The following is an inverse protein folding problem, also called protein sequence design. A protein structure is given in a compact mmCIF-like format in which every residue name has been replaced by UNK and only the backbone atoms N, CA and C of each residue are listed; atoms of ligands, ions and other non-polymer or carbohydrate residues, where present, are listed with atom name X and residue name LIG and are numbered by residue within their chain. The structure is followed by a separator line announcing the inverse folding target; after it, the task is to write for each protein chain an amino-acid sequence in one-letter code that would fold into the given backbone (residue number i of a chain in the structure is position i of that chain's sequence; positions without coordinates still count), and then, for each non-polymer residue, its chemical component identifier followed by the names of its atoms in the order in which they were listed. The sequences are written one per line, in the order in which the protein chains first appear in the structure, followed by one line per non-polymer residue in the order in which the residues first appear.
data_IF_954082429716
#
_entry.id   IF_954082429716
#
_cell.length_a   1.000
_cell.length_b   1.000
_cell.length_c   1.000
_cell.angle_alpha   90.00
_cell.angle_beta   90.00
_cell.angle_gamma   90.00
#
_symmetry.space_group_name_H-M   'P 1'
#
loop_
_entity.id
_entity.type
_entity.pdbx_description
1 polymer ?
#
# COMPACT_ATOMS: atom_id res chain seq x y z
N UNK A 1 -6.46 -24.23 45.74
CA UNK A 1 -5.69 -23.94 44.23
C UNK A 1 -5.11 -24.26 43.41
N UNK A 2 -4.70 -25.77 43.59
CA UNK A 2 -4.68 -26.31 42.54
C UNK A 2 -5.65 -26.80 41.48
N UNK A 3 -7.32 -26.61 41.97
CA UNK A 3 -8.62 -26.79 41.35
C UNK A 3 -8.77 -25.45 40.63
N UNK A 4 -8.25 -24.18 41.07
CA UNK A 4 -8.95 -23.04 40.20
C UNK A 4 -7.98 -22.85 39.07
N UNK A 5 -6.64 -23.22 39.00
CA UNK A 5 -5.66 -23.25 38.22
C UNK A 5 -5.81 -24.17 37.33
N UNK A 6 -6.39 -25.33 37.67
CA UNK A 6 -7.01 -25.89 36.53
C UNK A 6 -8.49 -25.31 35.63
N UNK A 7 -9.39 -24.73 36.38
CA UNK A 7 -10.18 -24.53 35.65
C UNK A 7 -9.86 -22.92 35.09
N UNK A 8 -8.82 -21.92 35.37
CA UNK A 8 -8.33 -21.31 34.59
C UNK A 8 -7.11 -21.55 33.41
N UNK A 9 -6.64 -22.75 33.26
CA UNK A 9 -6.17 -23.49 32.10
C UNK A 9 -7.45 -23.59 30.98
N UNK A 10 -8.37 -24.58 31.29
CA UNK A 10 -9.59 -24.80 30.70
C UNK A 10 -10.15 -23.73 29.98
N UNK A 11 -10.23 -22.58 30.72
CA UNK A 11 -11.49 -21.33 30.43
C UNK A 11 -10.40 -20.88 28.99
N UNK A 12 -9.37 -20.55 29.48
CA UNK A 12 -7.99 -20.22 28.60
C UNK A 12 -7.75 -21.14 27.45
N UNK A 13 -8.12 -22.26 27.25
CA UNK A 13 -7.79 -23.11 25.96
C UNK A 13 -8.96 -22.95 25.34
N UNK A 14 -9.68 -22.84 25.92
CA UNK A 14 -11.49 -23.07 25.27
C UNK A 14 -11.51 -21.65 24.58
N UNK A 15 -11.29 -20.45 25.45
CA UNK A 15 -11.05 -19.25 24.60
C UNK A 15 -10.28 -19.04 23.21
N UNK A 16 -8.75 -20.08 23.69
CA UNK A 16 -8.22 -19.81 22.87
C UNK A 16 -8.23 -20.59 20.91
N UNK A 17 -8.78 -21.49 21.71
CA UNK A 17 -9.58 -22.76 20.63
C UNK A 17 -10.79 -22.17 19.99
N UNK A 18 -11.36 -21.22 20.79
CA UNK A 18 -12.95 -20.60 20.02
C UNK A 18 -12.19 -19.41 19.18
N UNK A 19 -11.62 -18.65 19.34
CA UNK A 19 -10.68 -17.40 18.99
C UNK A 19 -9.79 -18.24 17.25
N UNK A 20 -9.39 -19.41 17.63
CA UNK A 20 -8.57 -19.94 16.24
C UNK A 20 -9.61 -20.60 15.16
N UNK A 21 -10.76 -20.85 15.89
CA UNK A 21 -11.71 -21.20 14.85
C UNK A 21 -12.85 -20.41 14.50
N UNK A 22 -12.86 -18.84 14.78
CA UNK A 22 -13.15 -17.96 14.48
C UNK A 22 -12.15 -17.03 13.56
N UNK A 23 -10.96 -16.99 13.65
CA UNK A 23 -10.00 -16.81 12.61
C UNK A 23 -9.68 -17.74 11.56
N UNK A 24 -9.84 -18.86 11.40
CA UNK A 24 -10.37 -20.15 10.61
C UNK A 24 -11.73 -19.14 9.33
N UNK A 25 -12.88 -19.20 10.49
CA UNK A 25 -13.91 -18.78 9.60
C UNK A 25 -14.00 -17.72 8.82
N UNK A 26 -13.14 -16.63 9.34
CA UNK A 26 -13.21 -15.29 8.65
C UNK A 26 -12.22 -15.57 7.43
N UNK A 27 -11.38 -16.38 7.60
CA UNK A 27 -10.34 -16.73 6.57
C UNK A 27 -10.96 -17.41 5.43
N UNK A 28 -11.97 -18.58 5.75
CA UNK A 28 -12.68 -18.91 4.81
C UNK A 28 -13.65 -18.57 3.88
N UNK A 29 -14.26 -17.25 5.04
CA UNK A 29 -15.19 -16.53 4.26
C UNK A 29 -14.55 -15.40 3.41
N UNK A 30 -13.69 -14.94 3.74
CA UNK A 30 -12.80 -14.11 3.11
C UNK A 30 -11.64 -14.97 1.45
N UNK A 31 -11.70 -15.66 1.75
CA UNK A 31 -11.22 -16.42 0.19
C UNK A 31 -12.35 -17.18 -0.24
N UNK A 32 -13.35 -16.81 -0.34
CA UNK A 32 -14.33 -17.00 -1.16
C UNK A 32 -14.91 -16.09 -1.92
N UNK A 33 -14.57 -14.81 -1.84
CA UNK A 33 -14.56 -13.94 -2.66
C UNK A 33 -14.18 -13.83 -3.92
N UNK A 34 -12.83 -14.19 -4.41
CA UNK A 34 -12.30 -14.62 -5.37
C UNK A 34 -11.96 -13.61 -5.97
N UNK A 35 -11.92 -12.21 -6.06
CA UNK A 35 -11.90 -11.03 -7.02
C UNK A 35 -10.59 -11.23 -7.43
N UNK A 36 -9.63 -11.30 -6.33
CA UNK A 36 -8.21 -11.10 -6.74
C UNK A 36 -7.55 -12.54 -7.29
N UNK A 37 -7.83 -13.44 -6.65
CA UNK A 37 -7.22 -15.00 -7.56
C UNK A 37 -7.54 -14.88 -8.96
N UNK A 38 -8.87 -14.35 -9.51
CA UNK A 38 -9.57 -14.44 -11.09
C UNK A 38 -8.57 -13.84 -11.56
N UNK A 39 -8.09 -12.66 -10.86
CA UNK A 39 -7.23 -11.91 -12.16
C UNK A 39 -5.41 -12.59 -12.62
N UNK A 40 -5.17 -13.07 -13.62
CA UNK A 40 -4.02 -13.35 -13.74
C UNK A 40 -2.97 -12.44 -13.86
N UNK A 41 -1.69 -12.81 -13.44
CA UNK A 41 -0.47 -12.15 -13.20
C UNK A 41 0.53 -13.28 -13.33
N UNK A 42 1.88 -12.53 -13.21
CA UNK A 42 2.92 -13.13 -13.39
C UNK A 42 3.46 -12.90 -11.27
N UNK A 43 4.47 -14.03 -11.08
CA UNK A 43 5.29 -13.30 -9.88
C UNK A 43 6.69 -13.37 -10.37
N UNK A 44 7.52 -12.48 -9.51
CA UNK A 44 9.21 -11.59 -9.94
C UNK A 44 9.50 -12.96 -8.21
N UNK A 45 10.60 -13.64 -8.65
CA UNK A 45 10.65 -14.39 -7.74
C UNK A 45 11.84 -13.52 -6.65
N UNK A 46 12.15 -12.77 -5.99
CA UNK A 46 12.43 -11.95 -4.95
C UNK A 46 13.08 -12.49 -3.94
N UNK A 47 14.19 -12.07 -3.18
CA UNK A 47 14.78 -12.61 -2.43
C UNK A 47 13.97 -13.41 -1.17
N UNK A 48 13.29 -11.99 -0.42
CA UNK A 48 12.38 -12.26 0.54
C UNK A 48 10.68 -13.19 0.11
N UNK A 49 10.47 -13.59 -1.35
CA UNK A 49 9.52 -13.80 -1.42
C UNK A 49 9.25 -13.65 -2.85
N UNK A 50 7.84 -14.51 -3.31
CA UNK A 50 7.43 -13.80 -4.74
C UNK A 50 6.63 -12.90 -4.83
N UNK A 51 6.63 -11.89 -5.47
CA UNK A 51 6.02 -10.48 -6.25
C UNK A 51 4.86 -11.00 -7.27
N UNK A 52 3.74 -10.76 -6.53
CA UNK A 52 2.46 -10.71 -7.80
C UNK A 52 2.78 -9.63 -8.69
N UNK A 53 2.97 -9.37 -10.11
CA UNK A 53 2.59 -8.46 -11.06
C UNK A 53 1.95 -8.73 -12.15
N UNK A 54 1.74 -7.82 -12.56
CA UNK A 54 1.24 -7.52 -14.11
C UNK A 54 1.87 -6.50 -14.64
N UNK A 55 1.89 -7.06 -16.64
CA UNK A 55 2.42 -6.02 -17.13
C UNK A 55 1.31 -6.29 -18.51
N UNK A 56 0.80 -4.93 -18.88
CA UNK A 56 -0.22 -4.71 -20.39
C UNK A 56 0.12 -3.39 -20.54
N UNK A 57 0.36 -3.56 -22.05
CA UNK A 57 0.50 -2.61 -23.24
C UNK A 57 1.25 -2.40 -23.96
N UNK A 58 1.92 -1.58 -24.33
CA UNK A 58 3.13 -1.11 -24.76
C UNK A 58 3.61 0.33 -25.07
N UNK A 59 4.87 0.44 -25.08
CA UNK A 59 5.01 2.40 -25.19
C UNK A 59 6.14 2.15 -24.11
N UNK A 60 6.53 3.46 -23.59
CA UNK A 60 7.35 3.78 -22.08
C UNK A 60 7.19 2.72 -21.10
N UNK A 61 7.75 2.32 -20.28
CA UNK A 61 7.57 1.65 -19.14
C UNK A 61 6.90 2.50 -17.79
N UNK A 62 6.03 2.17 -17.26
CA UNK A 62 5.03 2.96 -16.04
C UNK A 62 4.48 2.13 -14.85
N UNK A 63 5.28 1.92 -13.76
CA UNK A 63 5.02 0.84 -13.02
C UNK A 63 4.11 1.76 -11.60
N UNK A 64 3.16 1.39 -11.30
CA UNK A 64 1.96 2.20 -10.28
C UNK A 64 2.12 0.90 -9.34
N UNK A 65 2.73 1.99 -7.99
CA UNK A 65 2.76 1.35 -6.80
C UNK A 65 1.41 1.84 -5.79
N UNK A 66 0.47 0.71 -5.16
CA UNK A 66 -0.26 0.88 -4.71
C UNK A 66 -0.06 1.45 -3.23
N UNK A 67 -0.74 1.59 -2.74
CA UNK A 67 -0.25 2.25 -1.03
C UNK A 67 0.01 1.55 -0.11
N UNK A 68 0.84 1.51 1.10
CA UNK A 68 1.25 0.51 1.45
C UNK A 68 0.60 0.62 3.00
N UNK A 69 -0.53 -0.54 2.89
CA UNK A 69 -1.63 -1.40 3.77
C UNK A 69 -1.56 -2.79 3.61
N UNK A 70 -1.48 -3.31 4.80
CA UNK A 70 -1.85 -4.91 4.34
C UNK A 70 -3.34 -5.00 3.56
N UNK A 71 -4.21 -4.19 3.36
CA UNK A 71 -5.91 -4.29 3.16
C UNK A 71 -5.29 -3.94 1.70
N UNK A 72 -4.12 -3.21 1.18
CA UNK A 72 -3.97 -2.93 0.10
C UNK A 72 -3.35 -3.81 -1.51
N UNK A 73 -3.97 -4.01 -2.49
CA UNK A 73 -3.19 -4.57 -3.38
C UNK A 73 -3.43 -3.59 -4.96
N UNK A 74 -2.45 -4.10 -5.87
CA UNK A 74 -2.39 -3.23 -7.32
C UNK A 74 -3.66 -3.34 -7.79
N UNK A 75 -5.05 -4.36 -6.97
CA UNK A 75 -6.21 -3.85 -7.95
C UNK A 75 -6.54 -2.72 -7.17
N UNK A 76 -6.27 -1.68 -6.52
CA UNK A 76 -6.50 -0.32 -6.44
C UNK A 76 -6.35 0.65 -7.49
N UNK A 77 -5.74 0.28 -8.95
CA UNK A 77 -5.45 0.78 -10.32
C UNK A 77 -6.19 0.21 -11.03
N UNK A 78 -7.51 -0.97 -10.39
CA UNK A 78 -8.34 -1.27 -11.79
C UNK A 78 -8.83 -0.48 -12.53
N UNK A 79 -9.51 0.79 -11.72
CA UNK A 79 -10.19 1.77 -13.09
C UNK A 79 -9.35 2.89 -14.08
N UNK A 80 -8.04 2.30 -14.09
CA UNK A 80 -6.88 3.37 -14.51
C UNK A 80 -6.37 2.32 -15.23
N UNK A 81 -5.90 1.48 -15.24
CA UNK A 81 -4.90 0.26 -16.42
C UNK A 81 -5.00 0.39 -17.67
N UNK A 82 -6.59 -0.15 -17.81
CA UNK A 82 -6.87 0.09 -19.18
C UNK A 82 -7.28 1.32 -20.10
N UNK A 83 -6.63 2.57 -19.48
CA UNK A 83 -6.31 3.36 -20.49
C UNK A 83 -4.95 4.03 -20.55
N UNK A 84 -4.48 3.97 -18.86
CA UNK A 84 -2.94 3.65 -19.06
C UNK A 84 -2.28 2.80 -20.57
N UNK A 85 -2.60 1.50 -20.48
CA UNK A 85 -2.07 0.37 -21.39
C UNK A 85 -2.31 1.14 -22.65
N UNK A 86 -2.74 2.10 -23.41
CA UNK A 86 -3.31 2.41 -24.24
C UNK A 86 -1.69 2.75 -24.87
N UNK A 87 -1.06 3.93 -23.75
CA UNK A 87 0.14 4.37 -24.59
C UNK A 87 1.45 4.09 -23.70
N UNK A 88 1.06 3.37 -22.83
CA UNK A 88 2.48 3.11 -21.70
C UNK A 88 2.56 1.61 -21.70
N UNK A 89 3.65 0.42 -21.56
CA UNK A 89 3.75 -0.56 -20.88
C UNK A 89 3.96 -0.56 -19.73
N UNK A 90 2.33 -0.96 -19.05
CA UNK A 90 2.14 -0.52 -17.68
C UNK A 90 2.08 -1.98 -16.86
N UNK A 91 3.01 -1.48 -15.57
CA UNK A 91 3.32 -2.79 -14.57
C UNK A 91 2.73 -2.30 -13.26
N UNK A 92 2.21 -3.05 -12.90
CA UNK A 92 1.61 -3.43 -11.22
C UNK A 92 2.18 -4.36 -10.51
N UNK A 93 2.52 -4.06 -9.27
CA UNK A 93 2.90 -4.98 -8.53
C UNK A 93 2.13 -4.93 -7.21
N UNK A 94 1.66 -6.13 -6.61
CA UNK A 94 1.42 -6.17 -5.10
C UNK A 94 2.88 -6.17 -4.28
N UNK A 95 2.65 -5.08 -3.24
CA UNK A 95 3.92 -5.20 -2.69
C UNK A 95 4.36 -6.25 -1.59
N UNK A 96 5.56 -6.88 -1.12
CA UNK A 96 5.41 -7.50 -0.24
C UNK A 96 4.94 -7.68 1.01
N UNK A 97 4.24 -8.82 1.89
CA UNK A 97 3.19 -8.59 2.81
C UNK A 97 1.73 -7.85 2.51
N UNK A 98 1.43 -7.54 1.08
CA UNK A 98 0.30 -7.20 -0.06
C UNK A 98 -0.51 -8.33 -0.51
N UNK A 99 -1.42 -8.01 -0.74
CA UNK A 99 -2.15 -8.54 -1.99
C UNK A 99 -1.98 -10.38 -2.22
N UNK A 100 -1.50 -10.50 -3.51
CA UNK A 100 -1.41 -11.74 -4.08
C UNK A 100 0.23 -12.27 -3.74
N UNK A 101 1.32 -11.02 -2.97
CA UNK A 101 2.51 -11.58 -2.92
C UNK A 101 2.46 -12.48 -1.76
N UNK A 102 3.98 -12.50 -1.89
CA UNK A 102 4.00 -13.68 -0.16
C UNK A 102 4.18 -12.54 0.77
N UNK A 103 4.01 -12.88 1.96
CA UNK A 103 3.53 -12.67 3.39
C UNK A 103 4.36 -12.65 4.26
N UNK A 104 6.00 -13.11 4.35
CA UNK A 104 7.40 -13.45 5.07
C UNK A 104 6.74 -12.99 7.03
N UNK A 105 7.05 -13.86 7.27
CA UNK A 105 7.61 -13.24 8.71
C UNK A 105 8.85 -12.46 8.74
N UNK A 106 8.77 -11.53 8.89
CA UNK A 106 9.91 -10.51 8.83
C UNK A 106 9.45 -9.29 9.57
N UNK A 107 10.40 -8.39 9.63
CA UNK A 107 10.09 -6.68 9.69
C UNK A 107 10.10 -6.20 8.52
N UNK A 108 9.10 -5.43 7.87
CA UNK A 108 8.67 -4.61 7.38
C UNK A 108 9.30 -3.55 7.63
N UNK A 109 10.67 -2.92 7.10
CA UNK A 109 11.14 -1.71 6.38
C UNK A 109 11.00 -0.87 5.63
N UNK A 110 10.83 0.37 5.67
CA UNK A 110 11.39 1.32 4.45
C UNK A 110 12.00 0.68 3.28
N UNK A 111 12.96 0.61 3.73
CA UNK A 111 14.44 0.55 3.35
C UNK A 111 14.46 -1.05 2.27
N UNK A 112 13.56 -2.10 2.67
CA UNK A 112 12.72 -3.30 2.29
C UNK A 112 12.03 -2.88 1.18
N UNK A 113 11.30 -1.55 1.13
CA UNK A 113 10.93 -1.02 -0.29
C UNK A 113 11.05 -1.21 -0.88
N UNK A 114 12.53 -0.38 -0.47
CA UNK A 114 13.24 0.73 -1.36
C UNK A 114 13.90 -0.54 -2.05
N UNK A 115 14.77 -1.43 -1.90
CA UNK A 115 15.23 -2.82 -2.21
C UNK A 115 14.80 -3.35 -3.09
N UNK A 116 13.08 -3.73 -2.91
CA UNK A 116 12.29 -4.58 -3.59
C UNK A 116 11.86 -3.87 -5.45
N UNK A 117 11.93 -1.93 -4.67
CA UNK A 117 11.29 -1.28 -5.90
C UNK A 117 12.73 -1.07 -7.12
N UNK A 118 13.88 -1.25 -6.77
CA UNK A 118 15.26 -1.34 -7.30
C UNK A 118 15.03 -2.82 -7.77
N UNK A 119 15.57 -3.63 -7.23
CA UNK A 119 15.54 -4.86 -7.91
C UNK A 119 14.21 -5.12 -9.53
N UNK A 120 13.51 -5.11 -8.93
CA UNK A 120 12.02 -5.19 -9.75
C UNK A 120 12.36 -4.31 -11.16
N UNK A 121 12.39 -3.30 -11.12
CA UNK A 121 13.08 -2.11 -12.02
C UNK A 121 14.08 -2.77 -12.47
N UNK A 122 14.85 -2.86 -12.34
CA UNK A 122 16.36 -3.17 -12.68
C UNK A 122 16.45 -4.33 -13.57
N UNK A 123 15.74 -6.03 -12.67
CA UNK A 123 15.75 -7.38 -13.23
C UNK A 123 14.87 -7.44 -13.80
N UNK A 124 13.33 -7.25 -13.44
CA UNK A 124 12.41 -6.92 -14.42
C UNK A 124 12.03 -6.65 -15.62
N UNK A 125 12.04 -5.19 -15.13
CA UNK A 125 11.51 -3.87 -16.77
C UNK A 125 12.73 -4.01 -17.30
N UNK A 126 13.92 -3.43 -16.51
CA UNK A 126 15.40 -3.32 -17.35
C UNK A 126 15.57 -2.25 -17.95
N UNK A 127 14.93 -1.48 -17.56
CA UNK A 127 15.04 0.06 -18.60
C UNK A 127 14.42 1.31 -17.25
N UNK A 128 14.93 2.63 -17.77
CA UNK A 128 14.37 3.42 -16.85
C UNK A 128 12.95 3.93 -16.95
N UNK A 129 12.48 4.02 -15.49
CA UNK A 129 10.71 3.83 -15.51
C UNK A 129 10.27 4.89 -15.07
N UNK A 130 9.05 5.55 -16.06
CA UNK A 130 8.42 6.77 -15.00
C UNK A 130 7.70 5.44 -13.72
N UNK A 131 6.85 6.22 -12.53
CA UNK A 131 6.53 5.67 -11.22
C UNK A 131 5.32 6.68 -10.49
N UNK A 132 4.09 5.69 -11.37
CA UNK A 132 3.03 6.74 -10.27
C UNK A 132 2.46 5.94 -8.77
N UNK A 133 2.75 6.16 -7.49
CA UNK A 133 2.59 5.78 -6.37
C UNK A 133 1.56 6.36 -5.78
N UNK A 134 1.00 6.15 -4.76
CA UNK A 134 0.44 6.57 -3.51
C UNK A 134 0.54 6.64 -2.10
N UNK A 135 0.06 7.61 -1.58
CA UNK A 135 0.03 7.65 -0.21
C UNK A 135 1.49 7.57 0.75
N UNK A 136 1.46 6.76 1.52
CA UNK A 136 2.87 6.44 2.13
C UNK A 136 4.25 5.61 1.46
N UNK A 137 3.29 5.34 0.27
CA UNK A 137 4.55 4.67 -0.55
C UNK A 137 5.48 5.31 -1.93
N UNK A 138 4.88 6.92 -1.35
CA UNK A 138 5.97 7.60 -1.95
C UNK A 138 7.66 7.98 -1.09
N UNK A 139 7.45 7.42 0.17
CA UNK A 139 8.72 7.66 1.09
C UNK A 139 9.49 6.51 0.40
N UNK A 140 9.34 5.21 0.14
CA UNK A 140 10.25 4.42 -0.67
C UNK A 140 10.64 4.35 -1.93
N UNK A 141 9.75 4.68 -2.46
CA UNK A 141 9.79 5.49 -4.07
C UNK A 141 10.56 6.51 -4.07
N UNK A 142 10.92 7.55 -3.74
CA UNK A 142 11.45 9.05 -3.75
C UNK A 142 13.04 8.40 -3.21
N UNK A 143 13.44 7.50 -2.00
CA UNK A 143 14.60 7.04 -1.34
C UNK A 143 14.91 6.03 -2.53
N UNK A 144 14.38 4.91 -3.39
CA UNK A 144 14.60 4.24 -4.07
C UNK A 144 15.21 5.53 -5.68
N UNK A 145 14.68 5.75 -5.98
CA UNK A 145 15.64 7.36 -6.83
C UNK A 145 16.13 8.12 -6.72
N UNK A 146 16.58 8.49 -5.26
CA UNK A 146 17.38 9.55 -4.56
C UNK A 146 19.14 8.48 -4.67
N UNK A 147 18.51 7.02 -4.37
CA UNK A 147 19.90 6.17 -4.02
C UNK A 147 20.37 5.34 -5.51
N UNK A 148 19.62 5.54 -6.69
CA UNK A 148 19.83 4.89 -7.67
C UNK A 148 19.07 6.03 -9.13
N UNK A 149 20.21 6.96 -9.32
CA UNK A 149 19.65 8.04 -10.46
C UNK A 149 18.97 7.81 -11.65
N UNK A 150 19.85 6.69 -11.94
CA UNK A 150 19.55 6.44 -13.26
C UNK A 150 18.18 5.31 -13.53
N UNK A 151 17.78 5.39 -12.31
CA UNK A 151 16.40 4.22 -11.91
C UNK A 151 14.93 4.44 -12.17
N UNK A 152 14.86 5.57 -12.38
CA UNK A 152 13.78 6.34 -12.74
C UNK A 152 13.57 7.43 -13.95
N UNK A 153 12.71 7.45 -14.60
CA UNK A 153 12.61 8.85 -15.17
C UNK A 153 11.78 9.99 -14.88
N UNK A 154 10.73 9.40 -14.09
CA UNK A 154 9.52 10.43 -13.51
C UNK A 154 8.99 9.86 -12.19
N UNK A 155 8.70 10.72 -11.12
CA UNK A 155 7.67 10.47 -9.91
C UNK A 155 6.80 11.27 -10.20
N UNK A 156 5.53 9.96 -9.98
CA UNK A 156 4.13 10.76 -9.86
C UNK A 156 3.53 10.56 -8.28
N UNK A 157 2.89 11.23 -7.95
CA UNK A 157 2.42 10.94 -6.59
C UNK A 157 1.09 11.23 -6.14
N UNK A 158 -0.43 10.25 -6.03
CA UNK A 158 -1.64 10.60 -5.76
C UNK A 158 -1.25 10.59 -3.85
N UNK A 159 -1.88 12.09 -3.77
CA UNK A 159 -2.02 12.58 -2.43
C UNK A 159 -0.99 11.59 -1.55
N UNK A 160 0.24 12.41 -1.48
CA UNK A 160 1.52 11.83 -0.70
C UNK A 160 1.10 11.91 1.00
N UNK A 161 1.66 11.00 1.51
CA UNK A 161 2.16 10.70 3.30
C UNK A 161 2.09 12.24 3.63
N UNK A 162 2.18 13.27 4.62
CA UNK A 162 2.65 13.95 5.06
C UNK A 162 4.07 13.84 5.39
N UNK A 163 5.22 14.90 5.09
CA UNK A 163 6.44 14.43 5.46
C UNK A 163 6.84 14.57 7.02
N UNK A 164 5.71 15.21 7.87
CA UNK A 164 5.42 14.82 9.51
C UNK A 164 5.45 13.49 9.98
N UNK A 165 4.18 12.93 8.73
CA UNK A 165 3.70 11.34 9.42
C UNK A 165 5.03 10.72 9.18
N UNK A 166 6.00 10.63 7.80
CA UNK A 166 7.06 10.02 7.68
C UNK A 166 8.20 10.14 8.56
N UNK A 167 8.38 10.93 8.82
CA UNK A 167 9.19 11.36 9.80
C UNK A 167 9.07 10.55 11.14
N UNK A 168 7.94 10.36 11.70
CA UNK A 168 7.79 9.46 12.73
C UNK A 168 8.66 8.38 13.07
N UNK A 169 9.75 8.25 14.62
CA UNK A 169 10.57 7.39 14.59
C UNK A 169 9.85 6.30 15.42
N UNK A 170 10.67 4.92 15.71
CA UNK A 170 10.27 4.21 16.52
C UNK A 170 10.11 4.79 18.27
N UNK A 171 9.60 4.39 18.65
CA UNK A 171 9.80 4.92 20.37
C UNK A 171 9.64 3.18 21.30
N UNK A 172 9.97 3.23 22.38
CA UNK A 172 10.43 2.26 23.41
C UNK A 172 9.69 0.96 23.40
N UNK A 173 8.35 1.50 23.43
CA UNK A 173 7.34 0.51 23.19
C UNK A 173 7.17 -0.16 21.51
N UNK A 174 7.59 0.00 21.08
CA UNK A 174 7.47 -0.76 19.57
C UNK A 174 7.84 -1.97 19.20
N UNK A 175 8.67 -2.11 20.26
CA UNK A 175 8.79 -4.20 19.84
C UNK A 175 7.56 -4.54 20.57
N UNK A 176 6.94 -3.89 21.39
CA UNK A 176 5.63 -4.66 22.20
C UNK A 176 4.37 -4.91 21.25
N UNK A 177 4.12 -3.33 20.54
CA UNK A 177 3.21 -3.26 19.35
C UNK A 177 3.25 -4.42 18.28
N UNK A 178 4.53 -4.41 18.47
CA UNK A 178 4.96 -5.68 16.75
C UNK A 178 4.62 -6.86 17.56
N UNK A 179 5.33 -7.51 18.32
CA UNK A 179 5.28 -8.77 19.29
C UNK A 179 3.74 -8.98 19.30
N UNK A 180 2.98 -7.95 19.98
CA UNK A 180 1.37 -8.01 20.29
C UNK A 180 0.63 -8.91 18.76
N UNK A 181 0.57 -8.20 17.67
CA UNK A 181 0.00 -8.50 16.61
C UNK A 181 0.59 -9.73 16.08
N UNK A 182 2.06 -10.12 16.23
CA UNK A 182 3.19 -11.32 16.00
C UNK A 182 2.30 -12.67 16.22
N UNK A 183 1.86 -12.67 17.28
CA UNK A 183 0.82 -13.58 18.16
C UNK A 183 0.30 -14.53 17.39
N UNK A 184 0.33 -15.95 17.40
CA UNK A 184 -0.71 -16.76 16.78
C UNK A 184 -1.55 -16.56 16.53
N UNK A 185 -2.58 -16.49 17.70
CA UNK A 185 -3.81 -16.73 18.18
C UNK A 185 -4.61 -15.02 18.06
N UNK A 186 -3.89 -14.59 19.22
CA UNK A 186 -4.50 -13.74 19.69
C UNK A 186 -4.13 -12.39 18.31
N UNK A 187 -2.70 -12.02 17.92
CA UNK A 187 -2.39 -10.99 17.00
C UNK A 187 -3.24 -11.69 15.59
N UNK A 188 -3.51 -12.27 15.71
CA UNK A 188 -4.40 -12.62 14.08
C UNK A 188 -6.11 -12.19 14.62
N UNK A 189 -6.46 -12.50 15.23
CA UNK A 189 -7.27 -11.97 15.95
C UNK A 189 -7.48 -10.38 15.77
N UNK A 190 -6.51 -9.69 16.76
CA UNK A 190 -6.75 -8.19 16.80
C UNK A 190 -5.97 -7.56 15.16
N UNK A 191 -5.58 -8.64 14.63
CA UNK A 191 -5.45 -7.90 12.88
C UNK A 191 -6.85 -7.80 12.40
N UNK A 192 -7.36 -9.24 12.42
CA UNK A 192 -8.61 -9.20 11.95
C UNK A 192 -9.74 -8.43 12.03
N UNK A 193 -9.79 -8.05 13.97
CA UNK A 193 -11.09 -7.23 14.11
C UNK A 193 -10.26 -5.55 13.23
N UNK A 194 -9.28 -5.50 12.82
CA UNK A 194 -8.33 -4.17 12.70
C UNK A 194 -8.95 -4.05 10.85
N UNK A 195 -9.19 -5.00 10.12
CA UNK A 195 -9.22 -5.15 8.64
C UNK A 195 -10.85 -5.90 8.37
N UNK A 196 -11.73 -5.64 9.39
CA UNK A 196 -12.65 -6.28 9.23
C UNK A 196 -13.91 -5.14 8.33
N UNK A 197 -14.43 -6.27 7.64
CA UNK A 197 -15.66 -5.59 7.04
C UNK A 197 -16.21 -4.32 7.28
N UNK A 198 -16.33 -4.09 8.32
CA UNK A 198 -17.50 -3.19 9.18
C UNK A 198 -16.09 -1.88 9.52
N UNK A 199 -14.87 -2.70 9.73
CA UNK A 199 -13.72 -1.04 10.15
C UNK A 199 -13.50 -0.56 8.73
N UNK A 200 -13.10 -1.55 7.72
CA UNK A 200 -13.30 -1.56 6.40
C UNK A 200 -13.97 -0.17 5.51
N UNK A 201 -15.54 -0.93 5.65
CA UNK A 201 -16.76 0.10 5.32
C UNK A 201 -16.82 1.49 5.87
N UNK A 202 -16.47 1.80 7.13
CA UNK A 202 -16.51 3.03 7.78
C UNK A 202 -15.02 3.72 7.48
N UNK A 203 -13.82 3.16 7.24
CA UNK A 203 -12.71 4.14 6.46
C UNK A 203 -13.04 4.37 4.71
N UNK A 204 -13.77 3.51 4.21
CA UNK A 204 -13.93 3.90 3.04
C UNK A 204 -14.90 5.24 2.91
N UNK A 205 -16.38 5.23 3.67
CA UNK A 205 -17.09 5.65 3.67
C UNK A 205 -16.82 7.31 4.65
N UNK A 206 -16.17 7.19 4.98
CA UNK A 206 -15.86 8.49 6.24
C UNK A 206 -14.62 9.09 5.79
N UNK A 207 -13.37 8.28 5.47
CA UNK A 207 -11.67 9.09 5.02
C UNK A 207 -11.82 8.78 3.67
N UNK A 208 -11.80 7.47 2.96
CA UNK A 208 -11.46 7.82 1.66
C UNK A 208 -11.97 8.14 0.22
N UNK A 209 -13.08 8.23 0.58
CA UNK A 209 -13.93 8.77 -0.03
C UNK A 209 -15.19 9.86 -0.46
N UNK A 210 -14.76 10.93 -1.21
CA UNK A 210 -15.62 11.89 -1.02
C UNK A 210 -17.25 11.10 -1.74
N UNK A 211 -16.93 11.13 -1.82
CA UNK A 211 -18.38 10.09 -2.61
C UNK A 211 -19.11 8.42 -2.12
N UNK A 212 -19.15 8.99 -0.88
CA UNK A 212 -19.48 7.19 -0.54
C UNK A 212 -20.58 6.13 -1.33
N UNK A 213 -21.25 6.59 -2.61
CA UNK A 213 -21.99 6.13 -2.86
C UNK A 213 -21.33 5.19 -4.54
N UNK A 214 -19.92 5.82 -4.58
CA UNK A 214 -19.76 5.10 -5.79
C UNK A 214 -18.23 3.98 -4.86
N UNK A 215 -18.87 3.02 -3.77
CA UNK A 215 -18.10 2.54 -3.31
C UNK A 215 -18.73 1.00 -3.87
N UNK A 216 -18.12 0.12 -4.45
CA UNK A 216 -19.10 -0.74 -4.94
C UNK A 216 -18.36 -2.25 -4.28
N UNK A 217 -19.66 -3.26 -3.95
CA UNK A 217 -19.44 -4.42 -2.69
C UNK A 217 -18.13 -5.06 -3.47
N UNK A 218 -17.59 -5.21 -4.78
CA UNK A 218 -16.43 -5.80 -5.42
C UNK A 218 -15.24 -5.13 -4.99
N UNK A 219 -15.09 -3.85 -4.93
CA UNK A 219 -14.27 -3.40 -4.33
C UNK A 219 -14.03 -3.50 -2.98
N UNK A 220 -14.76 -3.16 -2.31
CA UNK A 220 -14.83 -3.49 -0.73
C UNK A 220 -14.22 -5.10 -0.91
N UNK A 221 -14.94 -6.44 -1.30
CA UNK A 221 -14.26 -7.42 -1.46
C UNK A 221 -12.94 -7.59 -1.70
N UNK A 222 -12.89 -6.97 -2.79
CA UNK A 222 -10.96 -6.78 -3.16
C UNK A 222 -10.21 -6.49 -2.15
N UNK A 223 -10.99 -5.46 -1.18
CA UNK A 223 -9.60 -5.46 -0.39
C UNK A 223 -9.54 -6.25 1.20
N UNK A 224 -10.86 -6.43 1.27
CA UNK A 224 -11.40 -8.03 1.85
C UNK A 224 -10.53 -9.17 2.07
N UNK A 225 -10.84 -9.29 0.96
CA UNK A 225 -9.64 -10.69 0.23
C UNK A 225 -8.18 -10.09 0.37
N UNK A 226 -8.07 -8.69 0.01
CA UNK A 226 -6.37 -8.58 0.10
C UNK A 226 -5.73 -8.89 1.42
N UNK A 227 -6.66 -8.52 2.11
CA UNK A 227 -6.39 -8.33 4.05
C UNK A 227 -5.78 -9.76 4.36
N UNK A 228 -6.76 -10.65 4.31
CA UNK A 228 -7.36 -12.01 4.65
C UNK A 228 -6.16 -12.90 4.00
N UNK A 229 -5.91 -12.92 2.51
CA UNK A 229 -5.35 -13.77 1.55
C UNK A 229 -3.56 -14.23 2.79
N UNK A 230 -3.19 -15.18 2.50
CA UNK A 230 -2.22 -16.07 3.03
C UNK A 230 -2.81 -16.31 4.59
N UNK A 231 -3.54 -16.88 5.09
CA UNK A 231 -3.99 -16.89 6.37
C UNK A 231 -3.55 -15.57 7.24
N UNK A 232 -4.17 -14.68 6.66
CA UNK A 232 -4.25 -13.49 7.49
C UNK A 232 -3.00 -13.01 7.48
N UNK A 233 -1.66 -13.45 6.88
CA UNK A 233 -0.14 -12.92 7.50
C UNK A 233 0.07 -11.20 6.90
N UNK A 234 -0.74 -10.72 6.39
CA UNK A 234 -0.90 -9.25 6.36
C UNK A 234 -0.98 -8.72 7.66
N UNK A 235 -0.89 -9.53 8.76
CA UNK A 235 -0.42 -8.79 10.46
C UNK A 235 1.16 -8.56 10.70
N UNK A 236 1.96 -9.52 9.88
CA UNK A 236 3.48 -9.01 10.00
C UNK A 236 3.66 -8.02 9.68
N UNK A 237 3.18 -7.69 8.35
CA UNK A 237 3.13 -5.57 7.69
C UNK A 237 2.28 -5.04 8.97
N UNK A 238 1.49 -4.97 8.94
CA UNK A 238 0.11 -4.30 10.06
C UNK A 238 1.14 -3.91 11.72
N UNK A 239 2.24 -5.07 12.14
CA UNK A 239 2.62 -5.28 13.38
C UNK A 239 3.94 -3.85 12.96
N UNK A 240 4.82 -4.13 11.94
CA UNK A 240 5.66 -3.04 11.32
C UNK A 240 5.63 -1.82 11.03
N UNK A 241 4.31 -1.76 10.82
CA UNK A 241 3.52 -0.52 10.57
C UNK A 241 3.43 0.12 12.01
N UNK A 242 2.41 -0.33 13.21
CA UNK A 242 2.15 -0.19 14.47
C UNK A 242 3.43 0.56 14.74
N UNK A 243 4.46 -0.51 14.74
CA UNK A 243 5.63 0.09 15.51
C UNK A 243 6.41 1.05 14.70
N UNK A 244 6.08 2.09 13.54
CA UNK A 244 6.89 2.71 12.58
C UNK A 244 8.24 2.42 11.97
N UNK A 245 8.41 0.71 11.83
CA UNK A 245 9.52 0.90 11.29
C UNK A 245 9.43 0.80 9.67
N UNK A 246 8.01 1.02 8.84
CA UNK A 246 7.84 1.55 7.74
C UNK A 246 8.05 2.93 7.30
N UNK A 247 8.01 3.45 8.55
CA UNK A 247 8.10 4.86 8.67
C UNK A 247 10.06 5.39 8.41
N UNK A 248 10.51 6.77 7.20
CA UNK A 248 11.58 7.07 6.96
C UNK A 248 11.13 8.76 7.17
N UNK A 249 12.14 9.63 7.25
CA UNK A 249 11.92 10.74 6.67
C UNK A 249 12.41 10.96 5.33
N UNK A 250 11.67 11.55 4.50
CA UNK A 250 12.44 11.74 2.88
C UNK A 250 12.70 13.02 2.64
N UNK A 251 12.86 14.25 3.58
CA UNK A 251 12.80 15.63 3.72
C UNK A 251 14.28 16.24 2.90
N UNK A 252 15.78 15.05 3.27
CA UNK A 252 16.81 15.16 2.54
C UNK A 252 16.66 14.32 1.63
N UNK A 253 16.32 13.60 0.69
CA UNK A 253 16.10 12.86 -0.16
C UNK A 253 15.40 14.08 -1.74
N UNK A 254 14.09 14.34 -0.96
CA UNK A 254 13.32 15.28 -1.58
C UNK A 254 13.66 16.56 -1.88
N UNK A 255 14.88 17.25 -1.17
CA UNK A 255 15.67 18.16 -1.35
C UNK A 255 16.76 17.94 -2.51
N UNK A 256 16.99 16.46 -3.28
CA UNK A 256 18.15 16.34 -3.84
C UNK A 256 17.55 15.73 -5.17
N UNK A 257 16.30 15.04 -5.35
CA UNK A 257 15.59 14.67 -5.93
C UNK A 257 15.82 15.61 -7.60
N UNK A 258 16.41 14.80 -8.76
CA UNK A 258 16.85 15.70 -9.81
C UNK A 258 15.93 15.08 -10.67
N UNK A 259 14.78 14.31 -10.96
CA UNK A 259 13.75 13.81 -11.74
C UNK A 259 12.92 14.59 -11.62
N UNK A 260 12.02 14.80 -12.68
CA UNK A 260 10.51 15.50 -12.70
C UNK A 260 9.90 14.53 -11.42
N UNK A 261 9.36 15.73 -10.53
CA UNK A 261 8.51 15.19 -9.47
C UNK A 261 6.71 15.76 -8.92
N UNK A 262 5.58 15.03 -9.38
CA UNK A 262 4.35 15.71 -9.49
C UNK A 262 3.49 14.97 -8.35
N UNK A 263 2.70 16.22 -8.08
CA UNK A 263 1.97 15.91 -7.14
C UNK A 263 0.56 15.95 -7.59
N UNK A 264 0.22 15.03 -7.31
CA UNK A 264 -2.04 15.09 -8.00
C UNK A 264 -2.59 14.90 -6.26
N UNK A 265 -2.67 15.81 -6.01
CA UNK A 265 -3.65 15.87 -4.50
C UNK A 265 -4.90 16.17 -4.98
N UNK A 266 -5.88 15.55 -3.93
CA UNK A 266 -7.53 15.57 -3.52
C UNK A 266 -7.55 16.99 -2.78
N UNK A 267 -8.04 18.04 -3.63
CA UNK A 267 -8.72 19.32 -3.50
C UNK A 267 -9.83 19.13 -1.65
N UNK A 268 -10.34 18.05 -1.91
CA UNK A 268 -11.28 17.84 -0.28
C UNK A 268 -10.62 16.48 0.49
N UNK A 269 -9.15 16.22 0.64
CA UNK A 269 -8.11 15.99 1.24
C UNK A 269 -8.04 16.75 2.42
N UNK A 270 -7.67 16.05 3.69
CA UNK A 270 -7.02 16.91 4.84
C UNK A 270 -6.07 17.57 4.56
N UNK A 271 -5.68 18.87 5.18
CA UNK A 271 -4.65 19.15 4.82
C UNK A 271 -3.39 19.21 3.48
N UNK A 272 -4.32 18.78 2.30
CA UNK A 272 -3.96 18.65 1.19
C UNK A 272 -3.40 20.01 0.75
N UNK A 273 -3.11 21.09 0.87
CA UNK A 273 -2.77 22.41 0.41
C UNK A 273 -1.35 22.51 1.68
N UNK A 274 -1.95 22.57 2.58
CA UNK A 274 -0.48 22.44 3.60
C UNK A 274 0.34 21.22 3.40
N UNK A 275 -0.16 19.63 2.97
CA UNK A 275 1.12 18.98 3.08
C UNK A 275 1.93 19.13 0.92
N UNK A 276 0.91 19.64 0.17
CA UNK A 276 2.25 20.16 -1.00
C UNK A 276 3.12 21.28 -0.60
N UNK A 277 2.61 22.04 0.20
CA UNK A 277 3.57 23.61 0.51
C UNK A 277 5.08 22.83 1.27
N UNK A 278 5.08 21.94 1.78
CA UNK A 278 5.60 20.98 2.34
C UNK A 278 6.70 20.68 1.66
N UNK A 279 6.24 19.77 0.96
CA UNK A 279 6.82 19.19 -0.48
C UNK A 279 7.67 20.62 -1.33
N UNK A 280 6.74 21.24 -1.83
CA UNK A 280 7.29 22.45 -2.88
C UNK A 280 8.81 23.34 -2.02
N UNK A 281 8.05 23.53 -0.55
CA UNK A 281 9.26 24.63 -0.12
C UNK A 281 10.68 23.61 0.09
N UNK A 282 10.67 22.35 -0.06
CA UNK A 282 12.11 21.48 0.31
C UNK A 282 12.51 21.44 -1.27
N UNK A 283 11.94 21.46 -2.44
CA UNK A 283 12.14 21.47 -4.12
C UNK A 283 10.84 22.20 -4.61
N UNK A 284 11.39 23.35 -5.23
CA UNK A 284 10.71 24.07 -6.32
C UNK A 284 10.19 23.72 -7.44
N UNK A 285 10.94 22.79 -7.78
CA UNK A 285 10.72 22.41 -8.83
C UNK A 285 9.63 20.95 -9.40
N UNK A 286 9.08 20.74 -7.96
CA UNK A 286 7.59 19.82 -8.12
C UNK A 286 6.66 20.75 -8.16
N UNK A 287 5.87 20.06 -9.01
CA UNK A 287 4.61 20.70 -9.93
C UNK A 287 3.06 19.92 -9.00
N UNK A 288 2.13 20.64 -8.92
CA UNK A 288 1.14 20.03 -8.34
C UNK A 288 -0.06 20.58 -8.84
N UNK A 289 -1.06 19.80 -8.87
CA UNK A 289 -1.99 19.58 -9.40
C UNK A 289 -3.24 18.51 -8.37
N UNK A 290 -4.48 19.57 -8.32
CA UNK A 290 -5.13 19.31 -7.72
C UNK A 290 -7.11 19.12 -8.13
N UNK A 291 -7.23 17.92 -8.19
CA UNK A 291 -8.06 17.39 -8.47
C UNK A 291 -9.31 17.44 -7.45
N UNK A 292 -10.92 17.62 -7.56
CA UNK A 292 -11.72 18.14 -7.35
C UNK A 292 -12.96 16.87 -7.33
N UNK A 293 -13.78 16.16 -6.03
CA UNK A 293 -14.35 15.37 -6.05
C UNK A 293 -13.73 13.79 -5.58
N UNK A 294 -12.77 14.19 -4.89
CA UNK A 294 -12.13 12.86 -4.17
C UNK A 294 -11.29 13.01 -3.12
N UNK A 295 -11.04 12.44 -2.36
CA UNK A 295 -10.27 11.80 -1.32
C UNK A 295 -9.14 11.39 -1.66
N UNK A 296 -8.48 10.50 -0.65
CA UNK A 296 -7.47 9.21 -0.38
C UNK A 296 -7.45 8.35 -2.10
N UNK A 297 -8.01 8.21 -2.52
CA UNK A 297 -8.18 7.28 -3.57
C UNK A 297 -8.61 7.82 -4.67
N UNK A 298 -8.14 9.38 -5.85
CA UNK A 298 -8.46 9.87 -6.62
C UNK A 298 -8.98 8.51 -8.02
N UNK A 299 -7.41 7.64 -8.12
CA UNK A 299 -7.71 6.85 -8.86
C UNK A 299 -8.66 5.89 -9.07
N UNK A 300 -9.70 5.91 -7.83
CA UNK A 300 -10.74 5.33 -8.11
C UNK A 300 -11.82 5.74 -8.13
N UNK A 301 -12.19 7.33 -7.71
CA UNK A 301 -13.02 8.37 -7.63
C UNK A 301 -13.16 9.31 -8.92
N UNK A 302 -12.25 9.61 -9.46
CA UNK A 302 -12.26 10.63 -10.46
C UNK A 302 -11.29 9.66 -11.80
N UNK A 303 -10.78 8.26 -11.78
CA UNK A 303 -10.00 7.56 -12.99
C UNK A 303 -10.02 8.40 -14.17
N UNK A 304 -10.74 9.26 -14.85
CA UNK A 304 -10.64 10.09 -16.21
C UNK A 304 -9.61 10.87 -15.61
N UNK A 305 -9.49 11.65 -15.05
CA UNK A 305 -9.12 12.92 -14.78
C UNK A 305 -7.39 12.58 -14.04
N UNK A 306 -7.18 11.63 -13.31
CA UNK A 306 -6.08 10.85 -13.04
C UNK A 306 -5.42 10.33 -14.43
N UNK A 307 -5.58 9.99 -14.95
CA UNK A 307 -5.28 9.04 -16.38
C UNK A 307 -5.12 11.00 -17.22
N UNK A 308 -5.84 11.45 -17.45
CA UNK A 308 -5.80 12.63 -18.49
C UNK A 308 -4.33 13.75 -17.63
N UNK A 309 -4.01 13.42 -16.38
CA UNK A 309 -3.35 14.20 -15.62
C UNK A 309 -2.08 13.86 -15.47
N UNK A 310 -1.60 12.43 -15.58
CA UNK A 310 -0.78 11.51 -15.62
C UNK A 310 -0.26 11.54 -17.34
N UNK A 311 -0.81 11.46 -18.20
CA UNK A 311 -0.59 11.40 -19.52
C UNK A 311 0.36 12.62 -19.71
N UNK A 312 -0.24 14.10 -19.27
CA UNK A 312 -0.36 15.31 -19.26
C UNK A 312 1.44 15.19 -18.97
N UNK A 313 1.79 15.10 -17.78
CA UNK A 313 3.25 14.93 -16.54
C UNK A 313 4.10 14.34 -17.87
N UNK A 314 3.58 12.79 -18.44
CA UNK A 314 4.76 11.98 -18.87
C UNK A 314 4.75 12.12 -20.37
N UNK A 315 4.21 12.82 -20.94
CA UNK A 315 3.97 13.74 -22.30
C UNK A 315 4.88 14.87 -22.46
N UNK A 316 5.38 15.65 -21.92
CA UNK A 316 5.77 16.75 -21.43
C UNK A 316 7.73 16.87 -20.85
N UNK A 317 7.80 15.26 -20.67
CA UNK A 317 9.10 15.05 -20.52
C UNK A 317 9.38 14.13 -21.41
#
# INVERSE_FOLDING_TARGET
MKKNIRHFLLLSALAAGSIHLLNRFIQAAADMKNILKAENGNYYDWKNGKIYYTKRGNGSPLLLIHDLDPVSSSYEWCKVIRKLEKNHTVYTLDLIGCGRSDKPFLTYTNYLYVQLITDFIRNDIGEKTAVLTSNESVSFTVLACNMNKDLMSSILVLNPASLKSLHITTNKYASVKKTLFELPIIGTFLYNLRVSNTSLNKAFREDYYARPQLISSKLMDAYYEAAHMNFSRGKYLMASMEANYTKNSIEHAVKKLEVPFYLILSRNGKDAIANADTYTRLNSSIETVYLSNCKKYPQLEVPDKVVETVNQFLQNN
#
